data_IF_176100924519
#
_entry.id   IF_176100924519
#
_cell.length_a   1.000
_cell.length_b   1.000
_cell.length_c   1.000
_cell.angle_alpha   90.00
_cell.angle_beta   90.00
_cell.angle_gamma   90.00
#
_symmetry.space_group_name_H-M   'P 1'
#
loop_
_entity.id
_entity.type
_entity.pdbx_description
1 polymer ?
#
# COMPACT_ATOMS: atom_id res chain seq x y z
N UNK A 1 12.88 -7.45 -9.75
CA UNK A 1 12.18 -7.20 -9.03
C UNK A 1 10.72 -6.69 -8.88
N UNK A 2 10.23 -6.76 -7.79
CA UNK A 2 8.36 -7.14 -7.79
C UNK A 2 7.83 -6.86 -6.22
N UNK A 3 6.84 -6.29 -6.78
CA UNK A 3 6.04 -5.63 -5.47
C UNK A 3 5.78 -7.21 -5.28
N UNK A 4 5.74 -7.18 -3.69
CA UNK A 4 4.76 -8.52 -3.17
C UNK A 4 3.47 -8.07 -2.74
N UNK A 5 3.80 -7.57 -1.13
CA UNK A 5 2.28 -7.09 -0.75
C UNK A 5 3.00 -5.57 0.37
N UNK A 6 1.51 -5.02 0.56
CA UNK A 6 1.40 -3.93 1.79
C UNK A 6 0.73 -4.78 3.07
N UNK A 7 2.25 -3.77 4.01
CA UNK A 7 1.91 -4.47 5.61
C UNK A 7 1.05 -3.25 6.05
N UNK A 8 0.07 -3.28 7.07
CA UNK A 8 -0.47 -2.50 7.82
C UNK A 8 -1.00 -3.36 9.00
N UNK A 9 -1.51 -2.44 10.02
CA UNK A 9 -2.29 -2.81 11.40
C UNK A 9 -3.78 -2.62 10.80
N UNK A 10 -4.44 -3.62 11.76
CA UNK A 10 -5.99 -3.22 11.66
C UNK A 10 -6.40 -3.35 13.18
N UNK A 11 -7.38 -3.33 13.56
CA UNK A 11 -8.32 -3.49 15.08
C UNK A 11 -9.04 -4.50 15.09
N UNK A 12 -9.29 -5.05 13.66
CA UNK A 12 -10.32 -6.18 14.10
C UNK A 12 -10.15 -6.79 12.81
N UNK A 13 -9.26 -8.09 12.41
CA UNK A 13 -9.00 -9.05 11.60
C UNK A 13 -9.75 -9.35 10.65
N UNK A 14 -11.05 -9.82 11.78
CA UNK A 14 -11.94 -10.73 11.17
C UNK A 14 -12.98 -9.73 10.42
N UNK A 15 -13.25 -8.70 10.89
CA UNK A 15 -14.18 -7.10 10.48
C UNK A 15 -13.49 -7.00 8.97
N UNK A 16 -12.30 -6.54 9.25
CA UNK A 16 -11.45 -6.51 7.96
C UNK A 16 -11.22 -7.22 6.61
N UNK A 17 -10.91 -8.79 7.26
CA UNK A 17 -11.41 -9.88 6.24
C UNK A 17 -12.86 -9.56 5.62
N UNK A 18 -13.90 -9.29 6.35
CA UNK A 18 -15.07 -9.58 5.71
C UNK A 18 -14.91 -8.54 4.68
N UNK A 19 -15.22 -7.21 5.50
CA UNK A 19 -15.32 -6.53 4.32
C UNK A 19 -14.35 -6.46 3.08
N UNK A 20 -13.38 -6.91 3.19
CA UNK A 20 -12.45 -6.89 1.68
C UNK A 20 -13.36 -8.21 1.19
N UNK A 21 -13.18 -9.50 1.72
CA UNK A 21 -13.94 -10.28 0.93
C UNK A 21 -15.18 -10.05 -0.19
N UNK A 22 -16.41 -9.14 0.90
CA UNK A 22 -18.19 -9.10 0.98
C UNK A 22 -18.20 -8.00 0.06
N UNK A 23 -17.60 -6.98 0.30
CA UNK A 23 -17.25 -5.32 -0.42
C UNK A 23 -16.22 -5.30 -1.04
N UNK A 24 -15.17 -5.38 -1.40
CA UNK A 24 -14.05 -5.35 -2.51
C UNK A 24 -14.04 -6.39 -3.49
N UNK A 25 -14.25 -8.26 -3.19
CA UNK A 25 -14.13 -9.19 -3.83
C UNK A 25 -12.93 -9.52 -3.79
N UNK A 26 -12.06 -9.56 -2.82
CA UNK A 26 -10.99 -10.44 -2.47
C UNK A 26 -11.32 -11.57 -2.17
N UNK A 27 -9.80 -12.20 -2.06
CA UNK A 27 -9.83 -13.30 -1.97
C UNK A 27 -8.73 -13.64 -0.29
N UNK A 28 -9.25 -14.77 0.90
CA UNK A 28 -8.31 -14.69 1.94
C UNK A 28 -7.57 -15.99 1.42
N UNK A 29 -6.38 -14.94 1.12
CA UNK A 29 -4.97 -16.09 0.65
C UNK A 29 -4.98 -17.14 1.88
N UNK A 30 -4.22 -16.55 2.76
CA UNK A 30 -3.88 -17.28 3.83
C UNK A 30 -4.16 -16.40 5.58
N UNK A 31 -4.41 -17.23 6.28
CA UNK A 31 -4.30 -16.78 7.87
C UNK A 31 -3.22 -17.48 8.51
N UNK A 32 -2.40 -16.80 9.05
CA UNK A 32 -1.51 -17.01 10.34
C UNK A 32 -1.80 -16.67 11.81
N UNK A 33 -2.11 -17.67 12.66
CA UNK A 33 -1.73 -17.04 13.93
C UNK A 33 -0.31 -17.16 14.54
N UNK A 34 -0.08 -16.20 15.27
CA UNK A 34 1.64 -16.96 15.87
C UNK A 34 1.27 -15.97 17.53
N UNK A 35 0.83 -16.87 18.18
CA UNK A 35 0.40 -16.62 19.64
C UNK A 35 1.50 -16.14 20.31
N UNK A 36 2.65 -16.91 20.11
CA UNK A 36 3.96 -16.77 21.01
C UNK A 36 4.58 -15.29 20.85
N UNK A 37 4.30 -14.95 19.51
CA UNK A 37 4.64 -13.47 19.54
C UNK A 37 3.65 -12.57 19.45
N UNK A 38 2.14 -12.53 19.80
CA UNK A 38 1.35 -12.11 19.71
C UNK A 38 0.51 -11.31 18.99
N UNK A 39 0.53 -12.31 17.62
CA UNK A 39 -0.15 -10.89 16.87
C UNK A 39 -0.61 -12.44 15.54
N UNK A 40 -1.85 -12.03 14.64
CA UNK A 40 -1.75 -12.91 13.63
C UNK A 40 -2.32 -11.92 12.22
N UNK A 41 -1.30 -12.71 11.22
CA UNK A 41 -1.70 -11.95 9.50
C UNK A 41 -2.53 -12.50 8.92
N UNK A 42 -3.40 -12.24 8.25
CA UNK A 42 -4.11 -12.46 6.72
C UNK A 42 -3.31 -11.76 5.79
N UNK A 43 -3.46 -12.45 4.27
CA UNK A 43 -3.09 -11.98 3.45
C UNK A 43 -4.31 -12.16 2.39
N UNK A 44 -4.37 -10.95 1.88
CA UNK A 44 -6.18 -11.23 0.77
C UNK A 44 -5.57 -10.58 -0.86
N UNK A 45 -5.78 -10.95 -1.48
CA UNK A 45 -5.55 -10.12 -2.95
C UNK A 45 -6.10 -10.75 -3.99
N UNK A 46 -6.28 -10.71 -5.42
CA UNK A 46 -7.38 -10.93 -6.06
C UNK A 46 -6.44 -12.30 -6.78
N UNK A 47 -4.94 -12.58 -6.75
CA UNK A 47 -4.93 -14.16 -7.36
C UNK A 47 -3.43 -14.30 -6.36
N UNK A 48 -2.97 -15.21 -6.32
CA UNK A 48 -1.86 -16.10 -5.70
C UNK A 48 -0.71 -14.90 -5.20
N UNK A 49 0.05 -15.27 -3.91
CA UNK A 49 1.12 -14.95 -3.42
C UNK A 49 2.27 -14.27 -4.90
N UNK A 50 2.38 -15.69 -5.39
CA UNK A 50 3.60 -15.99 -6.18
C UNK A 50 3.61 -14.61 -7.44
N UNK A 51 2.32 -14.56 -8.04
CA UNK A 51 1.83 -13.85 -9.29
C UNK A 51 1.38 -12.60 -8.99
N UNK A 52 0.92 -12.12 -7.84
CA UNK A 52 0.56 -11.14 -7.46
C UNK A 52 0.14 -10.31 -6.22
N UNK A 53 0.01 -8.97 -6.49
CA UNK A 53 0.35 -8.48 -4.98
C UNK A 53 -0.90 -8.66 -3.99
N UNK A 54 -0.39 -8.53 -2.89
CA UNK A 54 -1.50 -8.73 -1.51
C UNK A 54 -1.58 -7.47 -0.46
N UNK A 55 -2.14 -7.55 0.20
CA UNK A 55 -2.32 -7.02 1.32
C UNK A 55 -2.10 -7.90 2.66
N UNK A 56 -1.08 -7.63 3.69
CA UNK A 56 -0.62 -7.81 4.19
C UNK A 56 -1.60 -7.64 5.52
N UNK A 57 -2.71 -8.19 6.14
CA UNK A 57 -3.16 -7.35 7.25
C UNK A 57 -2.37 -7.88 8.54
N UNK A 58 -2.24 -6.64 9.69
CA UNK A 58 -1.06 -7.63 10.81
C UNK A 58 -2.43 -6.37 12.20
N UNK A 59 -2.62 -8.20 12.79
CA UNK A 59 -3.17 -7.38 14.04
C UNK A 59 -2.86 -8.03 15.52
N UNK A 60 -1.97 -6.99 15.82
CA UNK A 60 -1.23 -7.14 17.12
C UNK A 60 -1.73 -6.76 18.32
N UNK A 61 -1.35 -7.24 19.72
CA UNK A 61 -2.11 -7.11 21.22
C UNK A 61 -0.98 -6.25 21.87
N UNK A 62 -0.16 -5.86 21.24
CA UNK A 62 1.21 -5.32 21.86
C UNK A 62 0.82 -4.40 23.39
N UNK A 63 -0.37 -4.05 23.42
CA UNK A 63 -0.28 -2.91 24.55
C UNK A 63 -0.84 -2.70 26.03
N UNK A 64 -1.54 -4.22 26.74
CA UNK A 64 -2.03 -4.42 27.19
C UNK A 64 -1.45 -5.85 28.08
N UNK A 65 -1.35 -5.50 29.41
CA UNK A 65 -0.50 -7.01 30.11
C UNK A 65 -2.18 -7.68 30.45
N UNK A 66 -3.56 -7.63 30.34
CA UNK A 66 -4.39 -8.12 30.49
C UNK A 66 -5.57 -8.02 29.15
N UNK A 67 -5.49 -9.23 28.16
CA UNK A 67 -6.29 -9.49 27.19
C UNK A 67 -6.50 -8.58 26.33
N UNK A 68 -6.58 -9.23 24.73
CA UNK A 68 -6.40 -8.53 24.06
C UNK A 68 -6.59 -7.43 23.39
N UNK A 69 -6.12 -6.70 22.13
CA UNK A 69 -6.90 -5.70 21.85
C UNK A 69 -6.00 -4.04 21.75
N UNK A 70 -5.19 -4.08 20.79
CA UNK A 70 -5.06 -2.58 19.80
C UNK A 70 -6.20 -2.22 19.03
N UNK A 71 -6.68 -1.52 19.34
CA UNK A 71 -8.14 -1.46 18.68
C UNK A 71 -8.67 -0.31 17.51
N UNK A 72 -7.59 0.46 17.25
CA UNK A 72 -7.26 1.40 16.39
C UNK A 72 -5.71 1.92 16.47
N UNK A 73 -5.64 2.20 15.02
CA UNK A 73 -3.99 2.60 14.77
C UNK A 73 -4.32 4.48 14.22
N UNK A 74 -3.07 5.07 14.50
CA UNK A 74 -2.99 6.38 13.34
C UNK A 74 -2.70 6.33 11.94
N UNK A 75 -3.60 6.19 11.37
CA UNK A 75 -3.20 6.26 9.45
C UNK A 75 -1.85 7.46 9.22
N UNK A 76 -1.80 8.65 10.06
CA UNK A 76 -1.19 9.64 9.80
C UNK A 76 -1.03 10.55 8.80
N UNK A 77 -0.79 11.31 8.12
CA UNK A 77 -0.65 12.29 6.92
C UNK A 77 -0.02 11.64 5.53
N UNK A 78 0.83 10.73 5.99
CA UNK A 78 1.73 10.41 4.74
C UNK A 78 1.34 9.29 3.99
N UNK A 79 0.33 8.52 4.61
CA UNK A 79 -0.49 7.34 3.86
C UNK A 79 -1.36 8.15 3.05
N UNK A 80 -1.82 7.66 1.62
CA UNK A 80 -2.46 8.03 0.70
C UNK A 80 -3.75 7.11 0.54
N UNK A 81 -3.69 6.28 -0.07
CA UNK A 81 -4.54 5.08 -0.11
C UNK A 81 -4.20 3.70 -0.86
N UNK A 82 -4.78 3.01 -0.98
CA UNK A 82 -4.48 1.74 -1.83
C UNK A 82 -5.29 2.13 -3.11
N UNK A 83 -5.05 1.72 -4.54
CA UNK A 83 -5.84 1.89 -5.69
C UNK A 83 -6.60 0.02 -5.93
N UNK A 84 -7.79 0.31 -6.11
CA UNK A 84 -8.38 -1.15 -6.68
C UNK A 84 -9.18 -0.78 -7.91
N UNK A 85 -8.43 -1.83 -9.29
CA UNK A 85 -8.99 -1.44 -10.43
C UNK A 85 -10.90 -2.02 -10.57
N UNK A 86 -11.64 -2.09 -11.30
CA UNK A 86 -12.69 -2.83 -11.25
C UNK A 86 -13.53 -2.57 -12.84
N UNK A 87 -13.96 -3.14 -13.41
CA UNK A 87 -14.93 -2.95 -14.34
C UNK A 87 -15.44 -1.86 -14.71
N UNK A 88 -16.47 -1.56 -13.64
CA UNK A 88 -17.45 -1.03 -13.18
C UNK A 88 -17.88 0.03 -11.90
N UNK A 89 -16.89 1.00 -11.92
CA UNK A 89 -17.13 1.65 -10.58
C UNK A 89 -17.99 1.77 -9.82
N UNK A 90 -19.43 2.44 -10.53
CA UNK A 90 -20.64 2.31 -9.98
C UNK A 90 -21.20 1.57 -9.27
N UNK A 91 -21.45 0.21 -9.88
CA UNK A 91 -21.71 -1.34 -9.70
C UNK A 91 -21.17 -1.14 -8.34
N UNK A 92 -19.57 -1.54 -8.13
CA UNK A 92 -18.75 -1.49 -7.24
C UNK A 92 -19.06 -0.99 -6.03
N UNK A 93 -19.07 0.39 -6.08
CA UNK A 93 -19.60 1.67 -4.96
C UNK A 93 -20.92 0.89 -4.24
N UNK A 94 -22.00 0.98 -5.43
CA UNK A 94 -23.62 0.54 -4.65
C UNK A 94 -23.34 -1.04 -3.69
N UNK A 95 -22.45 -1.76 -4.23
CA UNK A 95 -22.18 -2.70 -3.55
C UNK A 95 -21.59 -2.89 -2.29
N UNK A 96 -20.68 -1.87 -2.49
CA UNK A 96 -19.94 -1.18 -1.09
C UNK A 96 -21.02 -0.58 -0.11
N UNK A 97 -21.87 0.29 -0.83
CA UNK A 97 -23.22 0.84 0.36
C UNK A 97 -23.60 0.13 0.65
N UNK A 98 -24.50 -1.14 -0.29
CA UNK A 98 -25.25 -2.22 0.55
C UNK A 98 -24.91 -2.80 1.46
N UNK A 99 -23.56 -3.57 1.42
CA UNK A 99 -22.58 -3.99 2.32
C UNK A 99 -22.45 -3.17 3.93
N UNK A 100 -23.01 -1.93 3.76
CA UNK A 100 -22.75 -0.84 4.84
C UNK A 100 -21.01 -0.30 4.92
N UNK A 101 -20.59 -0.53 3.73
CA UNK A 101 -19.17 0.34 3.53
C UNK A 101 -19.47 1.76 3.48
N UNK A 102 -18.43 2.75 3.65
CA UNK A 102 -18.34 4.05 3.75
C UNK A 102 -17.67 4.86 2.46
N UNK A 103 -18.57 5.47 1.83
CA UNK A 103 -17.87 5.67 0.21
C UNK A 103 -17.78 7.66 0.47
N UNK A 104 -16.77 8.02 0.94
CA UNK A 104 -16.17 9.17 1.42
C UNK A 104 -15.88 9.85 -0.62
N UNK A 105 -16.05 9.59 -1.34
CA UNK A 105 -16.09 10.58 -2.74
C UNK A 105 -16.93 9.53 -3.82
N UNK A 106 -18.27 9.87 -3.73
CA UNK A 106 -18.75 9.42 -5.31
C UNK A 106 -18.28 9.10 -6.51
N UNK A 107 -18.48 8.06 -7.55
CA UNK A 107 -18.34 7.53 -8.75
C UNK A 107 -17.86 8.53 -9.94
N UNK A 108 -17.35 9.56 -9.94
CA UNK A 108 -17.39 10.82 -11.22
C UNK A 108 -15.67 10.54 -11.71
N UNK A 109 -15.67 11.21 -12.65
CA UNK A 109 -14.49 11.74 -13.58
C UNK A 109 -13.22 12.32 -12.62
N UNK A 110 -11.69 11.77 -12.16
CA UNK A 110 -10.91 12.88 -11.33
C UNK A 110 -10.93 13.67 -11.93
N UNK A 111 -10.93 14.79 -11.32
CA UNK A 111 -10.39 16.48 -11.56
C UNK A 111 -9.36 16.47 -12.47
N UNK A 112 -9.56 16.95 -13.91
CA UNK A 112 -8.91 17.43 -14.87
C UNK A 112 -8.81 16.09 -15.66
N UNK A 113 -9.39 15.29 -15.31
CA UNK A 113 -9.37 13.78 -16.33
C UNK A 113 -10.61 12.69 -17.05
N UNK A 114 -10.73 11.88 -17.15
CA UNK A 114 -11.31 11.21 -18.04
C UNK A 114 -12.09 9.86 -16.97
N UNK A 115 -10.91 9.49 -15.95
CA UNK A 115 -11.11 7.81 -15.79
C UNK A 115 -11.75 8.11 -14.49
N UNK A 116 -12.94 7.33 -14.49
CA UNK A 116 -14.35 7.11 -13.35
C UNK A 116 -13.33 6.74 -12.17
N UNK A 117 -13.80 7.17 -11.16
CA UNK A 117 -13.07 7.11 -9.87
C UNK A 117 -13.78 7.35 -8.27
N UNK A 118 -13.93 7.00 -7.67
CA UNK A 118 -14.29 6.72 -6.34
C UNK A 118 -13.84 6.85 -5.39
N UNK A 119 -14.12 6.97 -3.96
CA UNK A 119 -13.06 6.95 -2.91
C UNK A 119 -14.20 6.08 -2.17
N UNK A 120 -13.45 5.22 -1.50
CA UNK A 120 -14.46 4.40 -0.03
C UNK A 120 -13.20 4.39 1.16
N UNK A 121 -13.81 4.37 1.92
CA UNK A 121 -12.62 4.02 3.96
C UNK A 121 -13.53 2.48 4.41
N UNK A 122 -12.02 2.12 4.76
CA UNK A 122 -12.07 0.51 4.95
C UNK A 122 -12.73 0.75 6.43
N UNK A 123 -13.32 -0.13 7.37
CA UNK A 123 -13.19 -0.31 8.79
C UNK A 123 -12.44 0.39 9.74
N UNK A 124 -10.84 0.47 9.40
CA UNK A 124 -9.98 0.89 10.05
C UNK A 124 -9.77 2.89 9.68
N UNK A 125 -10.46 2.93 8.51
CA UNK A 125 -10.62 4.56 7.61
C UNK A 125 -9.75 3.99 6.68
N UNK A 126 -9.00 3.55 6.20
CA UNK A 126 -7.85 3.49 5.17
C UNK A 126 -9.42 3.47 4.00
N UNK A 127 -8.06 4.40 3.14
CA UNK A 127 -8.98 4.97 1.75
C UNK A 127 -8.46 3.76 1.07
N UNK A 128 -9.31 3.26 -0.25
CA UNK A 128 -9.64 2.56 -1.37
C UNK A 128 -9.91 4.04 -2.21
N UNK A 129 -9.24 4.29 -3.56
CA UNK A 129 -9.74 4.71 -4.77
C UNK A 129 -10.36 3.28 -5.45
N UNK A 130 -11.60 3.32 -5.86
CA UNK A 130 -11.83 2.54 -6.82
C UNK A 130 -11.75 2.87 -8.32
N UNK A 131 -10.79 2.53 -9.19
CA UNK A 131 -10.65 3.02 -10.40
C UNK A 131 -11.48 2.17 -11.97
N UNK A 132 -12.00 2.54 -12.50
CA UNK A 132 -12.35 2.28 -13.49
C UNK A 132 -11.20 1.66 -14.45
N UNK A 133 -11.27 0.34 -14.60
CA UNK A 133 -9.96 -0.15 -15.77
C UNK A 133 -10.39 -1.63 -16.22
N UNK A 134 -11.40 -1.99 -17.24
CA UNK A 134 -11.86 -3.14 -17.41
C UNK A 134 -10.70 -3.89 -17.73
N UNK A 135 -10.74 -5.21 -17.58
CA UNK A 135 -9.80 -6.24 -17.63
C UNK A 135 -7.83 -6.08 -17.27
N UNK A 136 -7.90 -5.79 -16.05
CA UNK A 136 -6.79 -5.70 -15.35
C UNK A 136 -6.38 -7.03 -14.97
N UNK A 137 -5.29 -7.51 -14.88
CA UNK A 137 -4.45 -8.65 -14.31
C UNK A 137 -4.26 -8.28 -13.09
N UNK A 138 -4.11 -7.37 -12.58
CA UNK A 138 -3.56 -6.94 -11.44
C UNK A 138 -4.55 -6.02 -10.86
N UNK A 139 -6.33 -6.00 -9.95
CA UNK A 139 -6.97 -5.25 -9.48
C UNK A 139 -6.37 -4.54 -8.33
N UNK A 140 -5.90 -4.87 -7.74
CA UNK A 140 -4.83 -4.37 -6.38
C UNK A 140 -3.51 -3.27 -6.87
N UNK A 141 -3.96 -2.10 -7.36
CA UNK A 141 -2.88 -1.45 -8.84
C UNK A 141 -2.21 -0.89 -7.75
N UNK A 142 -2.41 0.08 -6.88
CA UNK A 142 -1.42 1.22 -6.07
C UNK A 142 -1.35 0.94 -4.94
N UNK A 143 -0.55 1.46 -4.12
CA UNK A 143 -0.24 2.40 -3.03
C UNK A 143 0.11 3.59 -2.87
N UNK A 144 -0.51 4.19 -2.07
CA UNK A 144 -0.41 5.96 -2.53
C UNK A 144 0.34 6.19 -1.46
N UNK A 145 1.85 7.04 -1.62
CA UNK A 145 2.55 7.57 -0.35
C UNK A 145 2.54 9.00 -0.91
N UNK A 146 2.43 10.31 0.44
CA UNK A 146 2.68 11.77 0.37
C UNK A 146 4.49 11.72 0.56
N UNK A 147 4.97 12.52 -0.27
CA UNK A 147 6.50 13.18 -0.31
C UNK A 147 6.64 14.35 -0.11
N UNK A 148 7.81 14.65 0.23
CA UNK A 148 8.27 15.96 0.40
C UNK A 148 9.01 16.58 -0.78
N UNK A 149 9.30 15.44 -1.38
CA UNK A 149 10.21 16.38 -2.51
C UNK A 149 10.22 14.65 -3.91
N UNK A 150 9.55 14.86 -4.67
CA UNK A 150 9.33 13.97 -5.71
C UNK A 150 10.33 13.66 -6.44
N UNK A 151 11.48 14.70 -7.00
CA UNK A 151 12.51 13.96 -7.85
C UNK A 151 13.34 13.40 -7.02
N UNK A 152 13.72 13.75 -5.89
CA UNK A 152 14.90 12.95 -4.24
C UNK A 152 14.02 11.37 -4.75
N UNK A 153 12.66 11.31 -4.21
CA UNK A 153 11.95 10.33 -4.29
C UNK A 153 11.59 9.08 -5.60
N UNK A 154 11.58 9.87 -6.42
CA UNK A 154 11.97 9.35 -7.93
C UNK A 154 13.79 8.91 -7.90
N UNK A 155 14.12 9.79 -7.86
CA UNK A 155 15.69 9.25 -8.14
C UNK A 155 15.66 7.95 -6.74
N UNK A 156 15.58 7.93 -5.72
CA UNK A 156 15.91 6.99 -4.52
C UNK A 156 15.11 5.69 -5.10
N UNK A 157 13.48 5.49 -5.83
CA UNK A 157 13.26 4.26 -6.35
C UNK A 157 13.93 3.57 -7.37
N UNK A 158 14.13 4.64 -8.44
CA UNK A 158 14.78 3.94 -9.45
C UNK A 158 16.42 3.60 -9.33
N UNK A 159 16.77 3.80 -8.38
CA UNK A 159 18.65 3.46 -7.95
C UNK A 159 18.55 2.11 -6.86
N UNK A 160 17.39 2.71 -5.76
CA UNK A 160 17.97 1.71 -4.97
C UNK A 160 17.01 0.61 -4.83
N UNK A 161 15.81 0.51 -5.81
CA UNK A 161 14.52 -0.10 -5.85
C UNK A 161 14.19 -0.61 -7.23
N UNK A 162 15.43 0.00 -8.09
CA UNK A 162 15.09 -0.64 -9.65
C UNK A 162 13.51 -0.33 -10.36
N UNK A 163 13.07 0.47 -9.83
CA UNK A 163 11.83 0.77 -10.18
C UNK A 163 11.88 2.10 -11.51
N UNK A 164 10.73 1.86 -11.95
CA UNK A 164 10.91 2.94 -13.97
C UNK A 164 9.78 4.11 -12.97
N UNK A 165 9.79 4.90 -13.72
CA UNK A 165 8.93 6.28 -13.49
C UNK A 165 7.92 5.88 -14.77
N UNK A 166 7.33 5.62 -14.51
CA UNK A 166 5.97 4.83 -15.61
C UNK A 166 5.31 6.53 -15.87
N UNK A 167 4.96 7.53 -15.10
CA UNK A 167 4.26 8.80 -15.41
C UNK A 167 4.34 8.91 -14.67
N UNK A 168 4.48 10.49 -14.99
CA UNK A 168 4.36 11.95 -14.25
C UNK A 168 3.16 12.74 -14.64
N UNK A 169 2.50 13.47 -14.14
CA UNK A 169 1.66 14.15 -14.23
C UNK A 169 1.61 15.43 -13.10
N UNK A 170 1.54 16.87 -13.89
CA UNK A 170 1.60 17.74 -12.82
C UNK A 170 0.59 18.27 -12.86
N UNK A 171 -0.39 18.66 -11.97
CA UNK A 171 -1.88 19.29 -11.74
C UNK A 171 -1.44 20.99 -11.06
N UNK A 172 -0.80 22.45 -11.46
CA UNK A 172 -0.78 23.13 -10.75
C UNK A 172 -2.07 24.14 -10.47
N UNK A 173 -3.15 23.58 -10.84
CA UNK A 173 -4.27 24.49 -10.23
C UNK A 173 -4.72 23.71 -8.84
N UNK A 174 -4.96 22.78 -8.96
CA UNK A 174 -4.80 21.80 -7.64
C UNK A 174 -3.54 21.68 -6.74
N UNK A 175 -2.69 22.71 -7.26
CA UNK A 175 -1.07 22.37 -6.26
C UNK A 175 -0.79 21.13 -5.75
N UNK A 176 -0.61 20.20 -7.19
CA UNK A 176 0.11 18.66 -6.41
C UNK A 176 0.45 17.86 -7.89
N UNK A 177 1.80 17.24 -7.80
CA UNK A 177 2.40 16.21 -8.81
C UNK A 177 1.88 15.12 -8.37
N UNK A 178 1.87 14.30 -9.14
CA UNK A 178 1.89 12.53 -8.69
C UNK A 178 2.43 12.28 -9.92
N UNK A 179 3.17 10.86 -9.82
CA UNK A 179 4.41 10.08 -10.32
C UNK A 179 3.88 8.26 -9.70
N UNK A 180 3.83 7.87 -11.10
CA UNK A 180 3.96 6.30 -10.51
C UNK A 180 5.00 5.81 -11.09
N UNK A 181 5.39 5.22 -10.15
CA UNK A 181 6.91 3.88 -9.90
C UNK A 181 6.62 2.60 -10.03
N UNK A 182 7.42 1.66 -11.00
CA UNK A 182 6.46 0.48 -10.71
C UNK A 182 7.64 -0.44 -11.49
N UNK A 183 7.56 -1.76 -11.61
CA UNK A 183 8.31 -2.39 -12.48
C UNK A 183 7.86 -3.24 -13.87
N UNK A 184 6.90 -2.37 -14.43
CA UNK A 184 5.76 -3.10 -15.54
C UNK A 184 5.08 -2.17 -16.10
N UNK A 185 3.99 -2.35 -17.27
CA UNK A 185 2.90 -1.22 -17.49
C UNK A 185 1.85 -1.36 -16.26
N UNK A 186 1.82 0.10 -16.01
CA UNK A 186 0.93 0.73 -15.05
C UNK A 186 -0.37 0.34 -14.72
N UNK A 187 -0.84 -0.24 -16.20
CA UNK A 187 -2.38 -0.79 -16.25
C UNK A 187 -2.30 -2.24 -16.37
N UNK A 188 -1.09 -3.02 -15.96
CA UNK A 188 -1.07 -4.63 -15.75
C UNK A 188 -0.14 -4.97 -14.51
N UNK A 189 0.15 -4.17 -13.75
CA UNK A 189 1.63 -4.51 -12.58
C UNK A 189 1.11 -2.89 -11.05
N UNK A 190 1.00 -3.58 -9.88
CA UNK A 190 1.31 -3.09 -9.00
C UNK A 190 2.03 -1.95 -9.17
N UNK A 191 2.03 -0.58 -8.94
CA UNK A 191 2.72 0.76 -8.86
C UNK A 191 2.49 0.87 -7.55
N UNK A 192 3.56 1.70 -7.15
CA UNK A 192 3.94 2.83 -6.04
C UNK A 192 3.88 4.30 -6.55
N UNK A 193 2.59 4.88 -6.06
CA UNK A 193 2.00 6.28 -6.93
C UNK A 193 2.92 7.00 -5.57
N UNK A 194 3.24 8.46 -6.01
CA UNK A 194 4.11 9.17 -4.86
C UNK A 194 3.64 10.55 -5.47
N UNK A 195 2.83 11.03 -4.68
CA UNK A 195 2.46 12.82 -4.84
C UNK A 195 3.00 13.38 -3.87
N UNK A 196 3.45 14.36 -4.03
CA UNK A 196 3.72 15.66 -4.06
C UNK A 196 2.71 17.06 -3.69
N UNK A 197 2.76 17.57 -2.93
CA UNK A 197 1.65 18.89 -2.58
C UNK A 197 2.62 20.18 -2.77
N UNK A 198 1.77 20.80 -2.83
CA UNK A 198 2.58 21.95 -3.37
C UNK A 198 2.78 23.27 -2.17
N UNK A 199 4.27 23.87 -1.34
CA UNK A 199 3.87 24.31 -0.28
C UNK A 199 3.35 23.61 0.95
N UNK A 200 3.29 22.59 1.26
CA UNK A 200 3.04 21.44 2.28
C UNK A 200 4.45 21.24 3.37
N UNK A 201 4.59 21.12 4.04
CA UNK A 201 5.60 20.47 4.57
C UNK A 201 6.26 19.16 4.10
N UNK A 202 7.82 19.59 3.94
CA UNK A 202 8.39 18.45 3.47
C UNK A 202 8.66 17.06 4.17
N UNK A 203 7.67 17.19 5.25
CA UNK A 203 7.65 15.70 6.28
C UNK A 203 6.37 15.89 6.09
N UNK A 204 5.76 14.80 6.32
CA UNK A 204 4.61 14.09 6.49
C UNK A 204 4.27 13.08 8.14
N UNK A 205 3.54 13.24 8.81
CA UNK A 205 3.76 12.22 9.73
C UNK A 205 2.63 10.99 9.57
N UNK A 206 4.05 9.63 9.26
CA UNK A 206 4.24 8.53 9.13
C UNK A 206 2.88 7.60 10.40
N UNK A 207 2.08 7.96 11.10
CA UNK A 207 1.53 7.21 12.00
C UNK A 207 1.52 6.19 12.63
N UNK A 208 1.07 5.29 12.76
CA UNK A 208 1.89 3.67 13.26
C UNK A 208 0.55 2.54 12.79
N UNK A 209 0.07 3.06 11.74
CA UNK A 209 -0.73 2.21 10.78
C UNK A 209 -0.22 1.62 9.47
N UNK A 210 0.56 2.13 8.49
CA UNK A 210 0.87 1.82 7.70
C UNK A 210 2.37 1.18 8.19
N UNK A 211 2.94 -0.28 8.02
CA UNK A 211 3.69 -0.90 8.53
C UNK A 211 5.23 -0.33 7.41
N UNK A 212 4.83 -1.28 6.19
CA UNK A 212 5.73 -1.65 4.92
C UNK A 212 5.26 -1.81 3.47
N UNK A 213 6.06 -1.78 2.95
CA UNK A 213 5.53 -2.49 1.57
C UNK A 213 7.05 -3.50 1.32
N UNK A 214 6.19 -4.69 0.64
CA UNK A 214 7.75 -5.16 1.17
C UNK A 214 7.84 -5.53 -1.19
N UNK A 215 9.15 -5.89 -1.45
CA UNK A 215 9.54 -5.72 -2.38
C UNK A 215 10.13 -7.14 -2.42
N UNK A 216 10.48 -8.13 -3.62
CA UNK A 216 11.13 -9.25 -3.87
C UNK A 216 12.17 -8.63 -4.75
N UNK A 217 13.77 -9.14 -4.30
CA UNK A 217 14.90 -8.97 -5.08
C UNK A 217 15.90 -9.70 -5.21
N UNK A 218 16.97 -10.30 -6.00
CA UNK A 218 17.39 -11.27 -6.19
C UNK A 218 18.77 -11.44 -5.49
N UNK A 219 18.99 -10.38 -4.83
CA UNK A 219 19.88 -10.08 -4.07
C UNK A 219 20.00 -8.90 -2.56
N UNK A 220 19.20 -9.27 -1.43
CA UNK A 220 19.17 -8.55 -0.47
C UNK A 220 20.41 -7.13 0.28
N UNK A 221 21.54 -7.94 -0.31
CA UNK A 221 22.86 -7.16 -0.14
C UNK A 221 22.90 -6.49 -0.66
N UNK A 222 23.18 -6.46 -1.63
CA UNK A 222 23.32 -5.33 -2.78
C UNK A 222 22.13 -4.58 -3.12
N UNK A 223 21.06 -4.50 -2.79
CA UNK A 223 20.04 -3.87 -2.43
C UNK A 223 19.92 -2.69 -1.14
N UNK A 224 20.62 -3.55 -0.42
CA UNK A 224 20.93 -2.87 1.31
C UNK A 224 22.03 -1.77 0.87
N UNK A 225 23.33 -2.38 -0.34
CA UNK A 225 24.10 -1.19 -0.01
C UNK A 225 24.03 -0.17 -0.93
N UNK A 226 23.26 -0.41 -1.90
CA UNK A 226 22.79 0.63 -2.89
C UNK A 226 21.41 1.85 -2.53
N UNK A 227 20.76 1.46 -1.38
CA UNK A 227 20.23 1.93 -0.50
C UNK A 227 21.08 3.14 0.49
N UNK A 228 21.80 2.56 1.11
CA UNK A 228 22.83 3.79 1.58
C UNK A 228 23.54 4.36 1.04
N UNK A 229 23.54 4.35 -0.47
CA UNK A 229 24.26 5.51 -1.34
C UNK A 229 23.04 5.96 -2.47
N UNK A 230 22.10 5.74 -2.06
CA UNK A 230 20.68 6.55 -2.54
C UNK A 230 20.00 7.36 -1.61
N UNK A 231 20.56 8.09 -0.93
CA UNK A 231 19.92 8.78 0.46
C UNK A 231 18.71 7.96 1.80
N UNK A 232 18.78 6.48 1.24
CA UNK A 232 17.68 6.00 2.14
C UNK A 232 18.46 5.50 3.24
N UNK A 233 18.25 4.86 4.27
CA UNK A 233 18.48 4.52 5.66
C UNK A 233 18.29 2.60 5.88
N UNK A 234 19.16 1.84 5.87
CA UNK A 234 19.15 0.35 6.96
C UNK A 234 18.81 0.31 7.70
N UNK A 235 17.56 0.19 7.91
CA UNK A 235 16.84 -0.11 9.66
C UNK A 235 17.03 -1.38 9.79
N UNK A 236 17.18 -2.87 9.15
CA UNK A 236 17.69 -3.70 9.20
C UNK A 236 18.82 -4.28 8.20
N UNK A 237 19.74 -4.65 8.72
CA UNK A 237 20.72 -5.27 7.47
C UNK A 237 20.86 -6.38 7.25
N UNK A 238 20.96 -6.69 5.99
CA UNK A 238 20.79 -7.40 5.01
C UNK A 238 21.29 -8.76 5.63
N UNK A 239 20.19 -10.21 5.56
CA UNK A 239 20.43 -11.35 6.40
C UNK A 239 19.25 -12.08 6.45
N UNK A 240 19.74 -13.44 6.88
CA UNK A 240 18.57 -14.06 7.23
C UNK A 240 17.51 -13.95 8.31
N UNK A 241 16.14 -14.64 8.41
CA UNK A 241 15.79 -14.53 9.26
C UNK A 241 16.17 -15.28 10.31
N UNK A 242 16.13 -15.50 11.54
CA UNK A 242 16.34 -16.63 12.61
C UNK A 242 15.40 -17.92 12.70
N UNK A 243 15.75 -18.85 12.31
CA UNK A 243 14.82 -19.82 12.65
C UNK A 243 14.14 -19.76 10.75
N UNK A 244 13.89 -19.33 10.00
CA UNK A 244 13.59 -19.32 8.94
C UNK A 244 14.20 -19.66 7.87
N UNK A 245 15.65 -18.60 7.54
CA UNK A 245 16.40 -18.85 6.75
C UNK A 245 16.38 -17.65 5.66
N UNK A 246 14.91 -17.20 5.38
CA UNK A 246 14.30 -16.29 4.50
C UNK A 246 15.45 -15.16 4.91
N UNK A 247 15.78 -14.44 3.58
CA UNK A 247 16.70 -13.71 3.79
C UNK A 247 15.98 -11.88 3.69
N UNK A 248 16.30 -11.43 3.93
CA UNK A 248 15.43 -9.60 4.20
C UNK A 248 16.52 -8.44 4.65
N UNK A 249 16.33 -7.42 4.14
CA UNK A 249 17.02 -6.51 4.51
C UNK A 249 15.76 -5.19 4.69
N UNK A 250 15.24 -4.45 5.81
CA UNK A 250 14.30 -3.28 5.83
C UNK A 250 15.09 -2.13 5.86
N UNK A 251 14.08 -0.92 4.98
CA UNK A 251 15.09 0.25 4.71
C UNK A 251 13.95 1.23 4.88
N UNK A 252 14.47 2.83 5.32
CA UNK A 252 13.46 3.76 5.07
C UNK A 252 13.58 4.63 3.54
N UNK A 253 12.49 4.77 2.96
CA UNK A 253 13.21 5.53 2.15
C UNK A 253 13.79 7.11 2.27
N UNK A 254 13.91 8.52 1.50
CA UNK A 254 14.36 9.88 2.26
C UNK A 254 13.33 10.46 3.10
N UNK A 255 12.00 9.82 3.10
CA UNK A 255 10.86 10.33 3.65
C UNK A 255 10.59 9.51 5.09
N UNK A 256 11.14 8.75 5.17
CA UNK A 256 11.00 7.84 5.83
C UNK A 256 10.02 6.73 6.15
#
# INVERSE_FOLDING_TARGET
MRLLHVVYGVGDIDRTIKFYTECLGMKLLRKRDIPEEKYTNAFLGYGPEETNFAIELTYTNAFLRTNYGVDSYDIGAGFGHFGIATDDVAKTVELIRAKGGKVTREPGPVKGGKTVIAFIEDPDGYKFEILERPGTPEPLGQVMLRVGDLDRAISFYEKACGMKLLRKRDNPEYKYTVVMMGYGPEDQNAVLELTYNYGVAAEYDKGSACAQIAIGTDDVYKTAEVVKLSGGQVVREAGPLPGLGTKITAILDPDG
#
